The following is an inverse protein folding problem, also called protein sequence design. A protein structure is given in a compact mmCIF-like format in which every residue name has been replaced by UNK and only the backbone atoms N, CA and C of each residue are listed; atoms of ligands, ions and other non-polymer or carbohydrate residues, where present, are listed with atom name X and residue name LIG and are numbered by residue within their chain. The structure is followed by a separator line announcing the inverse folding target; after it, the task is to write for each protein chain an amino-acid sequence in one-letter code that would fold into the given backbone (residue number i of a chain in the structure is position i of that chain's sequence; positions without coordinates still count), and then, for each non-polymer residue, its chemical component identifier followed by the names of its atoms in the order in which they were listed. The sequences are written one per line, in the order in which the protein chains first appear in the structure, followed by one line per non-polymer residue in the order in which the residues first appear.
data_IF_733076305921
#
_entry.id   IF_733076305921
#
_cell.length_a   1.000
_cell.length_b   1.000
_cell.length_c   1.000
_cell.angle_alpha   90.00
_cell.angle_beta   90.00
_cell.angle_gamma   90.00
#
_symmetry.space_group_name_H-M   'P 1'
#
loop_
_entity.id
_entity.type
_entity.pdbx_description
1 polymer ?
#
# COMPACT_ATOMS: atom_id res chain seq x y z
N UNK A 1 47.48 -27.35 17.44
CA UNK A 1 47.12 -25.93 18.31
C UNK A 1 46.27 -25.28 17.66
N UNK A 2 46.05 -24.86 16.38
CA UNK A 2 45.33 -23.91 15.63
C UNK A 2 43.77 -24.49 15.32
N UNK A 3 43.69 -25.79 15.85
CA UNK A 3 42.52 -26.05 15.85
C UNK A 3 41.84 -25.52 17.44
N UNK A 4 42.22 -25.68 18.14
CA UNK A 4 42.01 -25.72 19.32
C UNK A 4 41.71 -24.65 19.77
N UNK A 5 42.20 -23.54 19.50
CA UNK A 5 42.09 -22.11 19.54
C UNK A 5 40.80 -21.36 18.89
N UNK A 6 40.35 -22.04 17.79
CA UNK A 6 39.60 -21.69 16.55
C UNK A 6 37.72 -22.23 17.88
N UNK A 7 37.87 -23.10 18.12
CA UNK A 7 36.71 -23.71 19.07
C UNK A 7 36.54 -22.86 20.38
N UNK A 8 37.53 -22.64 20.60
CA UNK A 8 37.23 -21.22 21.56
C UNK A 8 36.84 -19.79 21.15
N UNK A 9 37.36 -19.49 20.41
CA UNK A 9 37.29 -18.40 19.92
C UNK A 9 35.71 -18.18 19.17
N UNK A 10 35.32 -19.59 18.72
CA UNK A 10 33.70 -19.22 18.29
C UNK A 10 33.01 -19.38 19.37
N UNK A 11 33.19 -20.13 20.29
CA UNK A 11 32.84 -19.99 21.85
C UNK A 11 32.24 -18.56 22.23
N UNK A 12 33.30 -17.80 22.65
CA UNK A 12 33.23 -16.71 22.65
C UNK A 12 32.85 -15.13 21.83
N UNK A 13 32.31 -15.91 20.67
CA UNK A 13 31.83 -14.97 19.72
C UNK A 13 30.46 -15.18 19.95
N UNK A 14 30.25 -16.18 20.02
CA UNK A 14 28.39 -16.81 20.44
C UNK A 14 28.02 -15.35 21.84
N UNK A 15 29.05 -15.26 22.59
CA UNK A 15 28.27 -14.64 23.71
C UNK A 15 28.75 -13.38 23.98
N UNK A 16 29.24 -12.23 22.69
CA UNK A 16 29.72 -11.20 22.75
C UNK A 16 28.33 -10.20 21.55
N UNK A 17 28.02 -11.13 20.85
CA UNK A 17 26.96 -11.07 19.60
C UNK A 17 25.88 -11.12 19.52
N UNK A 18 25.27 -10.72 20.43
CA UNK A 18 23.56 -10.84 20.68
C UNK A 18 23.11 -10.03 19.56
N UNK A 19 23.04 -10.33 18.39
CA UNK A 19 22.37 -9.61 16.90
C UNK A 19 23.27 -9.33 15.91
N UNK A 20 24.10 -10.23 15.24
CA UNK A 20 24.91 -10.96 14.27
C UNK A 20 23.93 -12.34 14.16
N UNK A 21 23.06 -12.21 13.28
CA UNK A 21 22.13 -13.56 12.50
C UNK A 21 23.63 -14.41 12.11
N UNK A 22 23.62 -15.64 13.23
CA UNK A 22 24.65 -16.35 12.85
C UNK A 22 24.79 -16.60 11.27
N UNK A 23 23.46 -16.68 10.16
CA UNK A 23 23.81 -16.80 8.97
C UNK A 23 24.47 -15.80 8.59
N UNK A 24 24.82 -14.43 8.92
CA UNK A 24 25.18 -13.44 8.33
C UNK A 24 26.69 -13.49 8.57
N UNK A 25 26.98 -14.11 9.60
CA UNK A 25 28.36 -14.46 9.94
C UNK A 25 28.77 -15.56 9.01
N UNK A 26 28.64 -16.55 9.09
CA UNK A 26 28.69 -17.51 8.13
C UNK A 26 28.93 -17.31 6.64
N UNK A 27 27.83 -16.44 6.56
CA UNK A 27 27.81 -15.73 5.07
C UNK A 27 29.57 -14.87 4.91
N UNK A 28 29.64 -14.40 5.33
CA UNK A 28 30.38 -13.56 5.72
C UNK A 28 31.85 -14.39 5.57
N UNK A 29 31.93 -15.70 6.85
CA UNK A 29 33.24 -16.52 6.22
C UNK A 29 33.45 -17.22 4.56
N UNK A 30 32.38 -17.09 4.59
CA UNK A 30 32.48 -18.44 3.11
C UNK A 30 32.89 -17.55 2.32
N UNK A 31 32.44 -15.82 2.06
CA UNK A 31 33.02 -14.95 1.30
C UNK A 31 34.30 -14.79 1.75
N UNK A 32 35.27 -14.52 2.75
CA UNK A 32 36.37 -14.58 3.39
C UNK A 32 36.74 -15.73 2.46
N UNK A 33 36.57 -16.72 3.23
CA UNK A 33 37.15 -18.09 2.37
C UNK A 33 37.42 -18.41 0.79
N UNK A 34 36.00 -17.98 -0.24
CA UNK A 34 36.07 -18.14 -1.33
C UNK A 34 37.00 -16.88 -2.07
N UNK A 35 37.26 -15.68 -1.28
CA UNK A 35 38.39 -14.63 -1.76
C UNK A 35 39.77 -15.48 -1.35
N UNK A 36 40.23 -15.55 0.00
CA UNK A 36 41.27 -16.32 -0.05
C UNK A 36 41.94 -17.64 -1.09
N UNK A 37 40.43 -18.89 -1.17
CA UNK A 37 40.36 -19.54 -2.53
C UNK A 37 41.32 -18.62 -3.91
N UNK A 38 40.28 -17.48 -4.48
CA UNK A 38 40.60 -16.79 -5.54
C UNK A 38 41.91 -16.38 -5.48
N UNK A 39 42.63 -15.92 -4.53
CA UNK A 39 43.63 -14.97 -4.27
C UNK A 39 45.02 -16.71 -4.69
N UNK A 40 44.56 -17.46 -3.81
CA UNK A 40 45.55 -19.15 -4.05
C UNK A 40 45.52 -19.38 -5.48
N UNK A 41 44.52 -19.88 -5.85
CA UNK A 41 44.62 -20.12 -7.56
C UNK A 41 45.11 -18.69 -8.49
N UNK A 42 45.05 -17.59 -8.51
CA UNK A 42 45.23 -16.06 -8.61
C UNK A 42 47.14 -16.28 -9.15
N UNK A 43 47.81 -16.63 -7.76
CA UNK A 43 49.20 -16.52 -7.35
C UNK A 43 49.64 -17.63 -8.31
N UNK A 44 49.12 -18.63 -8.42
CA UNK A 44 49.55 -20.10 -8.89
C UNK A 44 48.70 -20.00 -10.81
N UNK A 45 48.61 -19.29 -10.76
CA UNK A 45 48.42 -18.99 -12.31
C UNK A 45 49.16 -18.89 -12.91
N UNK A 46 49.47 -19.91 -14.14
CA UNK A 46 50.54 -19.44 -15.23
C UNK A 46 50.33 -18.48 -16.36
N UNK A 47 48.83 -18.22 -16.65
CA UNK A 47 48.38 -17.35 -16.85
C UNK A 47 48.18 -15.81 -16.77
N UNK A 48 48.68 -14.76 -17.63
CA UNK A 48 48.91 -13.47 -16.76
C UNK A 48 47.41 -12.67 -16.61
N UNK A 49 46.82 -13.21 -17.71
CA UNK A 49 44.91 -12.78 -17.79
C UNK A 49 44.32 -13.10 -16.42
N UNK A 50 44.53 -14.36 -16.14
CA UNK A 50 43.72 -14.41 -14.69
C UNK A 50 44.26 -14.25 -13.11
N UNK A 51 45.27 -14.00 -13.61
CA UNK A 51 46.08 -13.31 -12.64
C UNK A 51 45.42 -11.80 -12.11
N UNK A 52 45.94 -11.27 -13.23
CA UNK A 52 45.08 -9.80 -13.83
C UNK A 52 43.46 -9.58 -12.98
N UNK A 53 42.58 -10.24 -13.42
CA UNK A 53 41.32 -10.57 -13.19
C UNK A 53 41.01 -10.70 -11.65
N UNK A 54 42.13 -11.65 -11.31
CA UNK A 54 41.31 -12.01 -9.75
C UNK A 54 42.11 -10.89 -8.80
N UNK A 55 43.31 -10.09 -9.18
CA UNK A 55 43.89 -9.23 -8.64
C UNK A 55 42.91 -7.73 -8.87
N UNK A 56 42.03 -7.78 -9.81
CA UNK A 56 41.52 -6.51 -9.94
C UNK A 56 39.80 -6.88 -9.16
N UNK A 57 39.56 -8.21 -8.90
CA UNK A 57 38.47 -8.70 -8.31
C UNK A 57 38.92 -8.60 -6.13
N UNK A 58 40.10 -9.14 -6.55
CA UNK A 58 40.33 -8.70 -4.96
C UNK A 58 40.45 -7.13 -4.66
N UNK A 59 41.12 -6.21 -5.39
CA UNK A 59 41.01 -4.71 -5.22
C UNK A 59 39.40 -4.13 -5.01
N UNK A 60 38.58 -4.97 -5.74
CA UNK A 60 37.39 -4.44 -6.08
C UNK A 60 36.92 -4.71 -4.56
N UNK A 61 36.84 -6.00 -4.18
CA UNK A 61 36.46 -6.80 -2.74
C UNK A 61 36.99 -5.46 -1.55
N UNK A 62 38.61 -5.12 -1.46
CA UNK A 62 39.08 -4.46 -0.28
C UNK A 62 38.34 -2.66 -0.26
N UNK A 63 38.15 -2.78 -1.60
CA UNK A 63 37.80 -1.05 -1.58
C UNK A 63 35.93 -1.10 -1.31
N UNK A 64 35.35 -2.19 -1.45
CA UNK A 64 33.49 -2.24 -0.94
C UNK A 64 33.94 -2.45 0.39
N UNK A 65 34.81 -3.46 0.89
CA UNK A 65 34.66 -3.49 2.33
C UNK A 65 35.40 -2.43 3.12
N UNK A 66 35.89 -1.65 2.61
CA UNK A 66 36.05 0.13 3.23
C UNK A 66 34.77 0.77 3.48
N UNK A 67 34.35 0.42 2.00
CA UNK A 67 33.41 1.59 2.00
C UNK A 67 32.22 0.87 2.49
N UNK A 68 31.81 0.12 3.03
CA UNK A 68 30.92 -1.26 4.12
C UNK A 68 30.92 -0.43 5.14
N UNK A 69 32.45 -0.45 5.79
CA UNK A 69 33.12 -0.33 7.03
C UNK A 69 32.63 1.62 7.45
N UNK A 70 33.10 2.42 6.77
CA UNK A 70 32.79 3.72 6.74
C UNK A 70 31.28 4.19 6.65
N UNK A 71 30.51 3.43 5.87
CA UNK A 71 29.47 3.85 6.07
C UNK A 71 28.54 3.20 7.51
N UNK A 72 28.99 2.16 7.83
CA UNK A 72 28.59 1.14 9.18
C UNK A 72 28.88 2.25 9.96
N UNK A 73 30.55 3.03 9.98
CA UNK A 73 30.91 3.66 10.81
C UNK A 73 30.30 5.22 11.34
N UNK A 74 29.42 5.97 9.95
CA UNK A 74 28.53 6.67 9.99
C UNK A 74 27.32 6.98 10.59
N UNK A 75 26.98 5.38 10.34
CA UNK A 75 25.63 5.19 11.04
C UNK A 75 25.69 5.08 12.57
N UNK A 76 26.57 4.58 12.89
CA UNK A 76 26.86 4.16 13.88
C UNK A 76 27.02 5.25 14.72
N UNK A 77 28.07 6.19 14.31
CA UNK A 77 28.09 7.57 14.95
C UNK A 77 27.27 8.48 14.63
N UNK A 78 25.38 7.62 14.06
CA UNK A 78 24.45 8.52 14.38
C UNK A 78 24.30 9.82 13.00
N UNK A 79 25.76 9.69 12.48
CA UNK A 79 25.80 11.24 11.42
C UNK A 79 25.07 10.59 10.17
N UNK A 80 24.62 8.96 9.89
CA UNK A 80 23.79 8.78 9.04
C UNK A 80 22.59 8.08 9.40
N UNK A 81 21.48 8.84 8.72
CA UNK A 81 20.25 7.59 9.06
C UNK A 81 20.26 6.90 8.24
N UNK A 82 20.16 5.35 8.06
CA UNK A 82 20.02 4.49 7.19
C UNK A 82 18.95 3.31 7.82
N UNK A 83 18.36 2.58 7.19
CA UNK A 83 17.67 0.98 7.38
C UNK A 83 19.24 0.25 7.66
N UNK A 84 19.19 -0.50 8.61
CA UNK A 84 20.66 -1.24 8.92
C UNK A 84 20.07 -2.46 8.37
N UNK A 85 21.24 -3.50 7.82
CA UNK A 85 21.30 -4.45 6.81
C UNK A 85 20.77 -5.63 8.04
N UNK A 86 19.32 -5.66 7.83
CA UNK A 86 19.08 -7.66 8.28
C UNK A 86 18.79 -8.48 7.84
N UNK A 87 18.51 -9.63 7.71
CA UNK A 87 18.80 -11.16 6.90
C UNK A 87 16.89 -10.96 6.74
N UNK A 88 16.62 -10.26 5.67
CA UNK A 88 15.01 -10.04 4.96
C UNK A 88 14.37 -11.10 5.19
N UNK A 89 14.48 -12.37 5.05
CA UNK A 89 13.82 -14.05 5.25
C UNK A 89 13.45 -14.48 6.85
N UNK A 90 14.47 -13.71 7.91
CA UNK A 90 14.61 -13.82 9.12
C UNK A 90 13.94 -12.87 9.99
N UNK A 91 14.16 -11.64 9.48
CA UNK A 91 13.23 -9.90 9.91
C UNK A 91 11.81 -10.31 9.77
N UNK A 92 10.94 -10.17 10.75
CA UNK A 92 9.46 -9.89 10.95
C UNK A 92 9.05 -8.24 11.37
N UNK A 93 8.03 -7.80 10.83
CA UNK A 93 7.55 -6.89 11.40
C UNK A 93 7.50 -7.36 12.81
N UNK A 94 8.43 -6.76 13.76
CA UNK A 94 8.26 -7.39 15.55
C UNK A 94 7.13 -6.79 15.86
N UNK A 95 6.01 -5.74 15.49
CA UNK A 95 5.07 -5.25 15.89
C UNK A 95 3.73 -5.94 16.12
N UNK A 96 4.10 -7.20 15.77
CA UNK A 96 2.71 -8.06 15.83
C UNK A 96 2.40 -8.39 17.63
N UNK A 97 2.66 -7.45 18.53
CA UNK A 97 2.05 -7.79 19.64
C UNK A 97 1.27 -8.99 19.67
N UNK A 98 1.45 -10.24 20.64
CA UNK A 98 0.42 -10.97 20.53
C UNK A 98 -0.65 -10.57 21.02
N UNK A 99 -1.68 -10.10 20.20
CA UNK A 99 -3.03 -9.63 21.08
C UNK A 99 -4.30 -10.92 21.04
N UNK A 100 -5.01 -10.79 22.14
CA UNK A 100 -6.07 -11.94 21.89
C UNK A 100 -7.21 -11.16 21.25
N UNK A 101 -7.10 -10.33 20.72
CA UNK A 101 -7.78 -9.83 19.43
C UNK A 101 -7.80 -10.09 18.26
N UNK A 102 -9.04 -10.48 17.35
CA UNK A 102 -8.62 -10.32 16.36
C UNK A 102 -8.34 -9.14 15.67
N UNK A 103 -7.65 -8.76 14.51
CA UNK A 103 -7.72 -7.51 14.02
C UNK A 103 -8.78 -7.15 13.31
N UNK A 104 -9.14 -5.71 13.78
CA UNK A 104 -10.45 -4.98 12.76
C UNK A 104 -10.31 -5.22 11.53
N UNK A 105 -8.72 -4.78 10.69
CA UNK A 105 -9.15 -4.89 9.28
C UNK A 105 -7.65 -5.72 8.86
N UNK A 106 -8.03 -6.84 8.26
CA UNK A 106 -7.58 -7.88 7.71
C UNK A 106 -7.80 -8.24 6.01
N UNK A 107 -6.82 -9.31 5.80
CA UNK A 107 -7.63 -9.86 4.75
C UNK A 107 -7.77 -11.34 5.04
N UNK A 108 -9.46 -10.55 4.46
CA UNK A 108 -10.62 -11.47 5.08
C UNK A 108 -11.34 -12.19 3.95
N UNK A 109 -11.35 -11.64 2.71
CA UNK A 109 -12.37 -11.53 1.75
C UNK A 109 -10.93 -12.44 0.65
N UNK A 110 -11.39 -13.69 0.42
CA UNK A 110 -10.76 -14.76 -0.79
C UNK A 110 -11.16 -13.81 -2.25
N UNK A 111 -12.28 -12.89 -2.04
CA UNK A 111 -12.41 -12.50 -3.16
C UNK A 111 -11.70 -10.74 -3.95
N UNK A 112 -11.32 -9.83 -2.84
CA UNK A 112 -11.23 -8.83 -2.62
C UNK A 112 -10.15 -8.47 -1.54
N UNK A 113 -9.25 -9.07 -1.06
CA UNK A 113 -8.63 -9.12 -0.24
C UNK A 113 -9.14 -8.35 0.97
N UNK A 114 -8.49 -7.35 1.56
CA UNK A 114 -8.38 -6.46 2.64
C UNK A 114 -10.44 -6.29 2.83
N UNK A 115 -10.81 -6.52 4.12
CA UNK A 115 -11.99 -6.10 4.36
C UNK A 115 -11.88 -6.54 6.13
N UNK A 116 -12.62 -5.92 6.77
CA UNK A 116 -13.40 -5.62 8.17
C UNK A 116 -14.67 -7.05 8.40
N UNK A 117 -14.17 -7.68 10.00
CA UNK A 117 -14.74 -8.40 10.44
C UNK A 117 -16.71 -8.20 10.64
N UNK A 118 -17.12 -8.72 10.22
CA UNK A 118 -18.67 -8.45 10.53
C UNK A 118 -18.84 -8.37 12.04
N UNK A 119 -19.96 -7.57 12.43
CA UNK A 119 -20.12 -6.74 13.45
C UNK A 119 -19.15 -6.90 14.65
N UNK A 120 -18.44 -6.12 14.54
CA UNK A 120 -16.92 -5.99 15.33
C UNK A 120 -16.79 -4.08 15.57
N UNK A 121 -16.16 -4.35 16.57
CA UNK A 121 -15.95 -2.61 16.68
C UNK A 121 -14.30 -2.49 17.18
N UNK A 122 -13.72 -1.13 17.47
CA UNK A 122 -12.63 -0.87 17.97
C UNK A 122 -13.09 1.12 18.71
N UNK A 123 -12.04 1.20 19.50
CA UNK A 123 -11.86 2.29 19.47
C UNK A 123 -10.52 2.77 19.08
N UNK A 124 -9.85 3.65 18.65
CA UNK A 124 -8.39 4.77 18.34
C UNK A 124 -8.45 5.45 18.83
N UNK A 125 -7.34 6.24 19.37
CA UNK A 125 -7.03 7.49 19.51
C UNK A 125 -6.83 8.05 17.94
N UNK A 126 -7.22 9.15 18.13
CA UNK A 126 -7.08 10.22 16.87
C UNK A 126 -6.12 10.84 16.63
N UNK A 127 -5.46 10.99 16.28
CA UNK A 127 -3.71 11.69 15.78
C UNK A 127 -3.29 13.18 16.20
N UNK A 128 -4.80 13.36 15.90
CA UNK A 128 -4.60 15.28 16.27
C UNK A 128 -4.89 15.73 17.88
N UNK A 129 -6.14 15.47 18.26
CA UNK A 129 -6.26 15.87 19.54
C UNK A 129 -6.49 14.58 20.56
N UNK A 130 -5.89 13.25 20.19
CA UNK A 130 -6.41 12.53 21.20
C UNK A 130 -7.76 11.76 21.51
N UNK A 131 -8.90 12.34 20.52
CA UNK A 131 -10.08 11.76 20.68
C UNK A 131 -10.23 10.81 20.65
N UNK A 132 -11.48 10.23 20.54
CA UNK A 132 -12.10 8.91 20.46
C UNK A 132 -12.70 8.75 19.39
N UNK A 133 -12.12 7.97 18.09
CA UNK A 133 -12.64 7.26 17.20
C UNK A 133 -13.37 6.04 17.05
N UNK A 134 -14.50 5.93 17.17
CA UNK A 134 -15.23 4.59 17.32
C UNK A 134 -15.55 3.92 15.90
N UNK A 135 -14.78 2.79 15.94
CA UNK A 135 -15.06 1.85 14.53
C UNK A 135 -16.48 1.21 14.67
N UNK A 136 -17.75 0.92 13.64
CA UNK A 136 -18.59 -0.47 13.52
C UNK A 136 -18.99 -0.74 12.93
N UNK A 137 -18.56 -2.13 12.40
CA UNK A 137 -19.03 -2.62 10.96
C UNK A 137 -20.83 -3.14 11.64
N UNK A 138 -21.07 -3.29 10.24
CA UNK A 138 -22.44 -4.20 10.12
C UNK A 138 -22.43 -5.35 9.84
N UNK A 139 -23.47 -6.40 10.04
CA UNK A 139 -23.59 -7.89 9.71
C UNK A 139 -22.45 -8.35 8.53
N UNK A 140 -22.25 -7.48 7.46
CA UNK A 140 -21.65 -7.13 5.90
C UNK A 140 -19.69 -7.18 6.57
N UNK A 141 -19.68 -6.78 8.06
CA UNK A 141 -18.22 -6.08 7.67
C UNK A 141 -18.04 -4.68 7.41
N UNK A 142 -19.24 -3.96 6.60
CA UNK A 142 -19.54 -2.58 6.12
C UNK A 142 -19.14 -1.99 7.55
N UNK A 143 -18.50 -0.80 7.21
CA UNK A 143 -18.43 0.39 8.38
C UNK A 143 -19.65 1.48 8.06
N UNK A 144 -21.11 0.77 8.57
CA UNK A 144 -21.86 1.38 8.62
C UNK A 144 -23.28 0.56 9.29
N UNK A 145 -24.43 1.36 9.64
CA UNK A 145 -25.10 0.83 10.45
C UNK A 145 -25.89 -0.34 9.86
N UNK A 146 -26.65 -1.20 10.64
CA UNK A 146 -27.16 -2.73 9.84
C UNK A 146 -28.38 -2.19 8.90
N UNK A 147 -28.45 -3.25 7.69
CA UNK A 147 -28.58 -2.74 6.64
C UNK A 147 -29.70 -3.70 5.92
N UNK A 148 -30.74 -3.71 5.75
CA UNK A 148 -31.53 -4.96 4.76
C UNK A 148 -31.07 -5.27 3.45
N UNK A 149 -30.92 -6.60 3.50
CA UNK A 149 -30.81 -6.86 1.40
C UNK A 149 -31.84 -6.25 0.40
N UNK A 150 -32.80 -6.66 1.14
CA UNK A 150 -33.68 -5.60 0.36
C UNK A 150 -34.10 -4.33 0.59
N UNK A 151 -34.65 -3.27 -0.22
CA UNK A 151 -35.17 -1.61 0.07
C UNK A 151 -36.16 -1.75 0.30
N UNK A 152 -36.75 -1.68 1.74
CA UNK A 152 -38.57 -1.66 2.10
C UNK A 152 -39.04 -0.43 2.18
N UNK A 153 -37.88 0.37 1.82
CA UNK A 153 -38.63 1.82 1.56
C UNK A 153 -38.96 2.67 -0.11
N UNK A 154 -39.44 3.38 0.10
CA UNK A 154 -39.93 4.52 -1.39
C UNK A 154 -38.67 5.54 -1.79
N UNK A 155 -37.76 5.24 -0.87
CA UNK A 155 -36.45 6.12 -1.02
C UNK A 155 -35.88 5.73 -1.43
N UNK A 156 -34.54 6.28 -2.27
CA UNK A 156 -33.42 5.14 -3.04
C UNK A 156 -32.38 5.62 -2.21
N UNK A 157 -31.76 4.20 -2.61
CA UNK A 157 -30.44 3.54 -1.57
C UNK A 157 -29.16 3.52 -2.66
N UNK A 158 -28.40 3.83 -1.89
CA UNK A 158 -27.04 4.22 -2.77
C UNK A 158 -26.17 3.77 -2.16
N UNK A 159 -25.15 2.76 -3.12
CA UNK A 159 -23.86 2.40 -3.07
C UNK A 159 -22.70 3.15 -2.95
N UNK A 160 -21.76 3.29 -1.77
CA UNK A 160 -20.53 4.35 -1.65
C UNK A 160 -19.34 3.26 -1.62
N UNK A 161 -18.87 3.25 -2.84
CA UNK A 161 -17.06 2.98 -3.10
C UNK A 161 -16.30 4.20 -2.91
N UNK A 162 -15.08 3.31 -2.47
CA UNK A 162 -14.22 4.34 -2.28
C UNK A 162 -12.66 3.19 -1.26
N UNK A 163 -11.79 4.83 -1.02
CA UNK A 163 -10.83 3.95 -0.30
C UNK A 163 -11.44 4.97 1.42
N UNK A 164 -10.07 5.29 1.92
CA UNK A 164 -10.28 5.28 3.27
C UNK A 164 -11.01 7.01 3.33
N UNK A 165 -10.77 7.66 2.42
CA UNK A 165 -11.91 9.01 2.10
C UNK A 165 -13.24 9.12 2.25
N UNK A 166 -13.85 7.99 1.11
CA UNK A 166 -15.12 7.28 1.36
C UNK A 166 -15.33 6.25 2.29
N UNK A 167 -14.82 5.90 3.44
CA UNK A 167 -14.73 4.99 4.38
C UNK A 167 -14.95 6.22 5.84
N UNK A 168 -14.22 7.37 5.54
CA UNK A 168 -14.68 8.54 6.45
C UNK A 168 -13.59 7.84 7.72
N UNK A 169 -12.46 7.50 7.12
CA UNK A 169 -11.29 6.72 8.29
C UNK A 169 -11.01 7.72 9.80
N UNK A 170 -10.95 8.87 9.16
CA UNK A 170 -10.90 10.26 10.11
C UNK A 170 -11.90 10.36 11.56
N UNK A 171 -12.91 10.26 10.99
CA UNK A 171 -14.10 11.15 11.45
C UNK A 171 -15.01 9.49 12.17
N UNK A 172 -15.89 9.93 13.27
CA UNK A 172 -16.82 9.22 13.76
C UNK A 172 -17.91 8.92 12.57
N UNK A 173 -18.78 7.89 12.42
CA UNK A 173 -19.88 7.39 11.98
C UNK A 173 -20.59 8.86 11.41
N UNK A 174 -21.42 9.44 12.81
CA UNK A 174 -22.47 10.42 11.82
C UNK A 174 -21.74 11.61 11.12
N UNK A 175 -21.05 11.58 11.23
CA UNK A 175 -19.83 12.82 10.57
C UNK A 175 -19.11 12.52 9.68
N UNK A 176 -19.28 11.24 9.06
CA UNK A 176 -19.21 10.61 7.66
C UNK A 176 -19.55 11.39 6.35
N UNK A 177 -19.25 11.43 5.22
CA UNK A 177 -19.74 11.59 3.84
C UNK A 177 -20.97 11.06 3.30
N UNK A 178 -20.94 9.79 3.66
CA UNK A 178 -22.24 8.51 3.96
C UNK A 178 -23.23 9.21 4.24
N UNK A 179 -22.94 9.11 5.65
CA UNK A 179 -23.40 9.50 6.76
C UNK A 179 -24.27 10.94 7.16
N UNK A 180 -23.87 11.91 6.48
CA UNK A 180 -23.96 13.50 6.17
C UNK A 180 -25.30 13.68 5.11
N UNK A 181 -24.75 12.73 3.78
CA UNK A 181 -25.73 12.58 3.00
C UNK A 181 -26.73 12.08 3.01
N UNK A 182 -26.94 11.11 3.46
CA UNK A 182 -28.03 10.10 4.12
C UNK A 182 -29.00 10.78 5.27
N UNK A 183 -28.38 11.90 6.02
CA UNK A 183 -29.27 12.24 6.94
C UNK A 183 -29.63 13.57 6.44
N UNK A 184 -29.84 14.33 5.68
CA UNK A 184 -29.91 15.30 4.22
C UNK A 184 -30.69 14.71 3.32
N UNK A 185 -30.71 13.91 2.85
CA UNK A 185 -31.73 13.91 1.64
C UNK A 185 -32.86 12.48 1.80
N UNK A 186 -32.30 11.84 2.85
CA UNK A 186 -33.29 10.47 3.81
C UNK A 186 -33.30 9.29 2.60
N UNK A 187 -32.49 9.61 1.72
CA UNK A 187 -32.06 8.20 0.85
C UNK A 187 -30.79 7.41 1.83
N UNK A 188 -31.02 6.45 1.47
CA UNK A 188 -29.48 5.38 2.26
C UNK A 188 -28.55 5.31 1.62
N UNK A 189 -27.02 5.85 2.08
CA UNK A 189 -26.08 5.62 1.77
C UNK A 189 -25.15 4.68 2.21
N UNK A 190 -25.27 3.38 1.69
CA UNK A 190 -24.59 2.22 2.30
C UNK A 190 -22.75 2.41 2.13
N UNK A 191 -21.91 2.82 2.80
CA UNK A 191 -20.87 2.83 2.82
C UNK A 191 -19.85 1.45 2.64
N UNK A 192 -19.80 1.03 1.56
CA UNK A 192 -18.41 -0.31 1.79
C UNK A 192 -17.39 0.52 1.40
N UNK A 193 -16.95 1.98 0.97
CA UNK A 193 -15.60 2.43 1.10
C UNK A 193 -14.75 1.42 1.85
N UNK A 194 -13.21 1.51 1.56
CA UNK A 194 -12.80 0.86 2.47
C UNK A 194 -10.86 1.20 2.52
N UNK A 195 -10.31 1.54 3.70
CA UNK A 195 -8.62 1.82 3.35
C UNK A 195 -7.95 1.02 2.72
N UNK A 196 -7.04 1.52 1.83
CA UNK A 196 -6.00 0.92 0.65
C UNK A 196 -6.58 0.12 -0.17
N UNK A 197 -7.72 0.57 -0.65
CA UNK A 197 -8.72 -0.19 -1.90
C UNK A 197 -7.80 0.79 -3.08
N UNK A 198 -8.35 0.20 -4.39
CA UNK A 198 -8.38 0.74 -5.28
C UNK A 198 -9.34 0.65 -6.47
N UNK A 199 -9.13 0.80 -7.79
CA UNK A 199 -10.54 0.54 -8.50
C UNK A 199 -10.87 -1.20 -8.86
N UNK A 200 -9.64 -2.13 -8.84
CA UNK A 200 -9.93 -3.31 -8.75
C UNK A 200 -10.70 -3.85 -7.60
N UNK A 201 -10.26 -3.44 -6.35
CA UNK A 201 -11.06 -3.31 -5.21
C UNK A 201 -12.73 -3.10 -5.14
N UNK A 202 -12.86 -1.75 -5.78
CA UNK A 202 -14.23 -1.65 -5.94
C UNK A 202 -15.23 -2.15 -6.82
N UNK A 203 -14.28 -2.72 -7.94
CA UNK A 203 -15.01 -3.94 -8.64
C UNK A 203 -15.31 -5.09 -8.16
N UNK A 204 -14.97 -5.66 -7.02
CA UNK A 204 -14.48 -7.12 -6.65
C UNK A 204 -15.58 -6.67 -5.39
N UNK A 205 -15.66 -5.63 -4.54
CA UNK A 205 -16.37 -5.37 -3.53
C UNK A 205 -17.70 -5.64 -3.85
N UNK A 206 -18.29 -4.39 -5.17
CA UNK A 206 -19.41 -4.84 -6.01
C UNK A 206 -20.11 -5.99 -6.24
N UNK A 207 -19.17 -6.40 -7.33
CA UNK A 207 -19.46 -7.68 -7.90
C UNK A 207 -19.98 -8.77 -6.59
N UNK A 208 -19.18 -9.17 -5.73
CA UNK A 208 -19.06 -9.85 -4.98
C UNK A 208 -19.80 -9.78 -3.31
N UNK A 209 -20.20 -8.45 -3.43
CA UNK A 209 -20.94 -8.09 -2.24
C UNK A 209 -21.71 -7.23 -2.23
N UNK A 210 -21.52 -6.09 -2.75
CA UNK A 210 -22.36 -4.86 -2.55
C UNK A 210 -23.45 -4.78 -3.17
N UNK A 211 -23.87 -5.72 -4.63
CA UNK A 211 -24.02 -5.61 -5.74
C UNK A 211 -25.70 -6.85 -5.06
N UNK A 212 -25.69 -7.42 -4.14
CA UNK A 212 -26.91 -8.16 -3.49
C UNK A 212 -27.72 -7.81 -2.67
N UNK A 213 -27.59 -6.33 -2.42
CA UNK A 213 -28.12 -5.31 -1.72
C UNK A 213 -29.11 -4.72 -2.83
N UNK A 214 -30.19 -4.21 -2.81
CA UNK A 214 -31.03 -3.66 -3.63
C UNK A 214 -30.69 -2.43 -4.00
N UNK A 215 -30.55 -1.54 -4.83
CA UNK A 215 -30.02 -0.37 -5.08
C UNK A 215 -30.42 0.33 -6.21
N UNK A 216 -30.03 1.78 -6.36
CA UNK A 216 -30.77 2.60 -7.56
C UNK A 216 -29.47 2.97 -7.86
N UNK A 217 -28.18 3.90 -7.07
CA UNK A 217 -26.81 4.50 -7.47
C UNK A 217 -25.92 3.54 -6.85
N UNK A 218 -24.88 3.99 -7.55
CA UNK A 218 -23.34 3.89 -7.07
C UNK A 218 -22.60 4.81 -7.40
N UNK A 219 -22.34 5.38 -6.20
CA UNK A 219 -21.17 6.29 -5.75
C UNK A 219 -19.81 5.72 -5.89
N UNK A 220 -18.52 6.49 -6.53
CA UNK A 220 -17.76 6.00 -6.02
C UNK A 220 -16.51 7.00 -6.19
N UNK A 221 -16.23 7.45 -5.25
CA UNK A 221 -14.94 8.18 -4.85
C UNK A 221 -13.50 7.37 -5.07
N UNK A 222 -12.64 7.99 -6.33
CA UNK A 222 -11.39 7.73 -6.55
C UNK A 222 -10.82 8.92 -6.06
N UNK A 223 -9.72 8.30 -5.46
CA UNK A 223 -8.64 8.84 -5.27
C UNK A 223 -7.07 8.64 -5.56
N UNK A 224 -7.03 10.19 -6.52
CA UNK A 224 -5.95 9.48 -7.49
C UNK A 224 -4.37 9.28 -6.82
N UNK A 225 -4.80 10.04 -5.30
CA UNK A 225 -2.73 9.66 -4.51
C UNK A 225 -2.87 8.06 -4.18
N UNK A 226 -4.06 6.95 -4.28
CA UNK A 226 -3.50 5.89 -3.99
C UNK A 226 -4.13 5.12 -5.10
N UNK A 227 -5.12 5.30 -5.72
CA UNK A 227 -5.77 4.64 -6.78
C UNK A 227 -5.00 4.10 -8.08
N UNK A 228 -4.19 4.36 -8.07
CA UNK A 228 -3.10 4.43 -9.44
C UNK A 228 -2.29 3.66 -9.12
N UNK A 229 -1.91 3.05 -7.40
CA UNK A 229 -1.00 2.34 -6.69
C UNK A 229 -1.25 1.19 -6.83
N UNK A 230 -1.93 0.31 -7.96
CA UNK A 230 -1.98 -1.06 -7.75
C UNK A 230 -0.72 -2.16 -7.37
N UNK A 231 -1.09 -2.97 -6.88
CA UNK A 231 -0.22 -3.76 -6.93
C UNK A 231 -0.15 -4.74 -8.29
N UNK A 232 1.12 -4.85 -8.14
CA UNK A 232 1.48 -5.70 -9.69
C UNK A 232 2.94 -6.58 -9.72
N UNK A 233 3.19 -7.45 -11.36
CA UNK A 233 3.67 -8.71 -10.80
C UNK A 233 5.69 -7.83 -10.71
N UNK A 234 5.87 -7.01 -10.64
CA UNK A 234 7.16 -5.93 -10.27
C UNK A 234 6.97 -6.17 -8.61
N UNK A 235 6.08 -5.68 -8.40
CA UNK A 235 5.63 -5.97 -6.22
C UNK A 235 6.01 -7.04 -5.37
N UNK A 236 5.87 -7.66 -6.55
CA UNK A 236 6.43 -9.51 -5.73
C UNK A 236 7.72 -9.62 -4.91
N UNK A 237 8.68 -8.78 -5.70
CA UNK A 237 9.54 -8.40 -3.87
C UNK A 237 9.38 -7.66 -3.01
N UNK A 238 8.12 -6.48 -2.77
CA UNK A 238 7.74 -6.44 -1.84
C UNK A 238 7.00 -7.52 -0.55
N UNK A 239 6.54 -8.48 -1.39
CA UNK A 239 5.46 -9.29 -0.24
C UNK A 239 6.92 -10.24 0.82
N UNK A 240 7.82 -10.10 -0.09
CA UNK A 240 8.88 -11.00 1.22
C UNK A 240 8.81 -9.84 2.62
N UNK A 241 8.91 -8.74 2.35
CA UNK A 241 8.96 -7.39 3.54
C UNK A 241 7.36 -7.86 4.22
N UNK A 242 7.12 -7.80 3.57
CA UNK A 242 5.22 -7.57 3.78
C UNK A 242 4.14 -8.34 2.82
N UNK A 243 3.91 -9.84 3.34
CA UNK A 243 3.04 -10.56 2.43
C UNK A 243 1.73 -10.39 2.97
N UNK A 244 1.06 -9.78 1.87
CA UNK A 244 -0.25 -9.86 2.03
C UNK A 244 -0.86 -9.91 0.87
N UNK A 245 -2.28 -10.49 0.87
CA UNK A 245 -3.27 -11.33 -0.66
C UNK A 245 -4.14 -10.10 -1.07
N UNK A 246 -3.51 -9.65 -2.50
CA UNK A 246 -4.18 -8.41 -3.19
C UNK A 246 -4.40 -9.12 -4.36
N UNK A 247 -5.71 -8.80 -4.89
CA UNK A 247 -6.08 -8.81 -6.30
C UNK A 247 -5.35 -7.68 -7.25
N UNK A 248 -4.56 -7.97 -8.74
CA UNK A 248 -4.00 -7.74 -9.67
C UNK A 248 -4.61 -8.31 -10.57
N UNK A 249 -4.57 -6.96 -11.69
CA UNK A 249 -4.86 -7.51 -13.14
C UNK A 249 -3.21 -7.77 -13.90
N UNK A 250 -3.11 -9.60 -14.09
CA UNK A 250 -2.00 -9.65 -15.18
C UNK A 250 -2.30 -9.98 -16.85
N UNK A 251 -1.67 -8.93 -17.33
CA UNK A 251 -1.96 -8.80 -18.66
C UNK A 251 -1.57 -9.77 -19.28
N UNK A 252 -2.25 -10.43 -20.58
CA UNK A 252 -1.56 -11.67 -21.36
C UNK A 252 -2.42 -11.34 -22.58
N UNK A 253 -1.94 -10.88 -23.34
CA UNK A 253 -1.85 -10.12 -25.02
C UNK A 253 -2.87 -9.04 -24.54
N UNK A 254 -3.95 -9.35 -25.75
CA UNK A 254 -4.82 -7.87 -25.21
C UNK A 254 -6.01 -8.18 -24.40
N UNK A 255 -5.55 -8.91 -23.13
CA UNK A 255 -6.92 -9.39 -22.51
C UNK A 255 -5.85 -9.14 -20.75
N UNK A 256 -6.71 -9.19 -19.97
CA UNK A 256 -6.37 -8.93 -18.71
C UNK A 256 -6.94 -10.10 -17.32
N UNK A 257 -5.79 -10.47 -16.67
CA UNK A 257 -6.69 -12.13 -16.00
C UNK A 257 -6.47 -11.26 -14.44
N UNK A 258 -7.46 -12.00 -14.11
CA UNK A 258 -7.53 -11.59 -12.23
C UNK A 258 -6.46 -12.94 -11.57
N UNK A 259 -5.80 -11.88 -10.86
CA UNK A 259 -4.75 -12.85 -9.99
C UNK A 259 -4.56 -12.25 -8.99
N UNK A 260 -4.04 -13.04 -7.88
CA UNK A 260 -3.81 -13.05 -6.45
C UNK A 260 -2.25 -12.65 -5.99
N UNK A 261 -1.41 -11.72 -5.51
CA UNK A 261 -0.04 -11.78 -4.86
C UNK A 261 0.44 -13.13 -4.18
N UNK A 262 -0.36 -13.90 -3.55
CA UNK A 262 -0.32 -15.11 -2.86
C UNK A 262 -1.07 -15.97 -3.09
N UNK A 263 -0.89 -17.27 -3.39
CA UNK A 263 -1.49 -18.50 -3.04
C UNK A 263 -3.23 -18.61 -2.82
N UNK A 264 -3.08 -18.71 -1.71
CA UNK A 264 -4.22 -18.74 -0.35
C UNK A 264 -3.89 -17.17 0.13
N UNK A 265 -4.99 -16.63 0.91
CA UNK A 265 -5.60 -15.54 1.78
C UNK A 265 -4.74 -16.33 3.38
N UNK A 266 -4.63 -17.02 3.21
CA UNK A 266 -4.12 -17.91 4.76
C UNK A 266 -2.62 -17.54 4.57
N UNK A 267 -2.04 -17.14 4.02
CA UNK A 267 -0.26 -17.06 3.78
C UNK A 267 -0.16 -15.31 4.11
N UNK A 268 -1.18 -14.80 3.88
CA UNK A 268 -1.09 -13.41 4.57
C UNK A 268 -0.95 -12.89 6.00
N UNK A 269 -0.04 -12.08 6.07
CA UNK A 269 0.05 -11.20 7.26
C UNK A 269 -1.04 -10.73 7.87
N UNK A 270 -1.66 -10.20 7.39
CA UNK A 270 -3.33 -9.66 7.61
C UNK A 270 -3.98 -10.75 8.03
N UNK A 271 -4.24 -11.75 7.47
CA UNK A 271 -5.31 -13.09 7.85
C UNK A 271 -5.29 -13.66 9.19
N UNK A 272 -6.66 -13.65 9.28
CA UNK A 272 -6.91 -14.83 10.54
C UNK A 272 -6.36 -15.77 10.81
N UNK A 273 -5.39 -16.53 9.84
CA UNK A 273 -4.52 -17.92 10.18
C UNK A 273 -3.20 -17.71 10.65
N UNK A 274 -2.88 -16.35 10.40
CA UNK A 274 -1.92 -15.65 10.84
C UNK A 274 -1.38 -14.75 12.05
N UNK A 275 -2.45 -14.13 12.23
CA UNK A 275 -2.50 -12.89 12.67
C UNK A 275 -1.97 -12.96 14.41
N UNK A 276 -2.19 -14.42 14.90
CA UNK A 276 -1.95 -14.90 16.66
C UNK A 276 -0.42 -15.73 16.11
N UNK A 277 -0.22 -15.85 15.02
CA UNK A 277 0.89 -16.98 14.73
C UNK A 277 1.89 -16.59 13.70
N UNK A 278 2.12 -15.39 14.15
CA UNK A 278 3.72 -14.41 13.07
C UNK A 278 4.55 -15.23 12.45
N UNK A 279 5.19 -16.78 13.47
CA UNK A 279 6.09 -17.81 12.82
C UNK A 279 5.51 -18.13 11.58
N UNK A 280 4.29 -18.56 10.90
CA UNK A 280 3.92 -18.84 9.95
C UNK A 280 4.54 -17.93 9.10
N UNK A 281 4.15 -16.64 8.60
CA UNK A 281 4.83 -15.99 7.97
C UNK A 281 6.17 -16.15 7.31
N UNK A 282 7.04 -17.12 8.04
CA UNK A 282 8.61 -17.44 7.56
C UNK A 282 8.23 -18.67 6.50
N UNK A 283 7.40 -19.12 6.74
CA UNK A 283 6.76 -20.03 5.68
C UNK A 283 6.48 -19.38 3.97
N UNK A 284 5.56 -18.51 4.40
CA UNK A 284 4.99 -17.55 3.40
C UNK A 284 6.20 -17.09 2.84
N UNK A 285 6.99 -16.33 3.35
CA UNK A 285 8.76 -15.58 2.75
C UNK A 285 9.46 -16.44 1.90
N UNK A 286 9.42 -17.20 2.65
CA UNK A 286 10.58 -18.60 2.16
C UNK A 286 10.11 -19.12 0.62
N UNK A 287 8.71 -19.15 0.67
CA UNK A 287 7.47 -19.76 -0.64
C UNK A 287 7.76 -18.61 -1.70
N UNK A 288 7.92 -17.21 -1.10
CA UNK A 288 7.84 -16.06 -2.27
C UNK A 288 9.10 -16.14 -2.65
N UNK A 289 10.45 -16.03 -1.86
CA UNK A 289 11.65 -16.04 -1.79
C UNK A 289 11.84 -17.10 -2.96
N UNK A 290 11.57 -17.84 -2.64
CA UNK A 290 11.65 -19.44 -3.55
C UNK A 290 11.50 -19.78 -5.40
N UNK A 291 10.27 -18.56 -5.40
CA UNK A 291 9.68 -18.52 -6.65
C UNK A 291 10.25 -17.08 -7.39
N UNK A 292 11.40 -16.30 -6.92
CA UNK A 292 12.16 -15.19 -7.84
C UNK A 292 12.66 -15.78 -8.47
N UNK A 293 13.58 -14.80 -9.31
CA UNK A 293 14.34 -14.66 -10.32
C UNK A 293 15.49 -14.63 -9.58
N UNK A 294 16.61 -15.35 -10.48
CA UNK A 294 17.69 -14.61 -9.83
C UNK A 294 18.23 -13.57 -9.55
N UNK A 295 18.12 -12.82 -10.23
CA UNK A 295 18.41 -11.33 -10.74
C UNK A 295 17.44 -10.32 -9.22
N UNK A 296 15.82 -10.69 -9.09
CA UNK A 296 15.15 -10.63 -7.66
C UNK A 296 16.10 -10.91 -6.28
N UNK A 297 16.17 -12.53 -6.28
CA UNK A 297 17.16 -12.95 -5.23
C UNK A 297 18.34 -11.86 -4.94
N UNK A 298 19.12 -11.40 -6.25
CA UNK A 298 20.36 -10.82 -5.85
C UNK A 298 20.27 -9.74 -5.31
N UNK A 299 19.30 -8.68 -5.84
CA UNK A 299 18.85 -7.72 -5.37
C UNK A 299 18.51 -7.39 -4.00
N UNK A 300 17.52 -8.31 -3.59
CA UNK A 300 16.94 -8.10 -2.06
C UNK A 300 18.29 -8.85 -1.14
N UNK A 301 19.39 -9.86 -1.88
CA UNK A 301 20.77 -10.12 -0.86
C UNK A 301 21.20 -8.79 -1.12
N UNK A 302 21.58 -7.83 -1.89
CA UNK A 302 22.62 -6.33 -1.87
C UNK A 302 22.24 -5.91 -1.42
N UNK A 303 20.57 -5.39 -1.53
CA UNK A 303 20.08 -3.96 -0.71
C UNK A 303 19.82 -4.67 0.93
N UNK A 304 19.24 -5.86 1.33
CA UNK A 304 19.79 -6.37 2.91
C UNK A 304 20.71 -6.62 3.45
N UNK A 305 21.49 -7.07 2.83
CA UNK A 305 22.73 -6.95 3.49
C UNK A 305 24.12 -6.06 3.35
N UNK A 306 23.68 -5.06 2.60
CA UNK A 306 25.06 -4.54 2.35
C UNK A 306 24.99 -2.92 3.06
N UNK A 307 25.21 -1.75 3.44
CA UNK A 307 25.34 -0.67 4.32
C UNK A 307 25.09 0.51 2.75
N UNK A 308 25.48 0.15 2.22
CA UNK A 308 26.26 0.73 1.19
C UNK A 308 24.73 0.86 0.15
N UNK A 309 24.13 -0.15 0.24
CA UNK A 309 22.55 -0.36 -0.42
C UNK A 309 21.22 0.23 -0.18
N UNK A 310 21.61 -0.02 1.73
CA UNK A 310 20.65 1.05 2.70
C UNK A 310 20.93 2.11 2.00
N UNK A 311 22.18 2.64 2.03
CA UNK A 311 22.03 4.20 1.98
C UNK A 311 21.65 4.73 0.65
N UNK A 312 22.55 4.56 -0.56
CA UNK A 312 22.19 4.54 -1.74
C UNK A 312 20.14 4.15 -1.94
N UNK A 313 19.73 3.49 -0.88
CA UNK A 313 18.35 3.05 -1.15
C UNK A 313 17.80 4.41 -0.22
N UNK A 314 18.04 5.14 0.62
CA UNK A 314 17.99 6.37 1.22
C UNK A 314 17.99 7.26 0.47
N UNK A 315 19.43 7.50 -0.40
CA UNK A 315 19.26 8.82 -1.14
C UNK A 315 18.06 8.52 -2.72
N UNK A 316 17.89 7.55 -2.89
CA UNK A 316 16.66 7.27 -3.92
C UNK A 316 15.31 7.49 -3.19
N UNK A 317 15.39 6.90 -2.28
CA UNK A 317 13.78 7.65 -1.42
C UNK A 317 14.13 9.00 -0.94
N UNK A 318 14.61 9.44 -0.40
CA UNK A 318 14.77 11.29 -0.19
C UNK A 318 14.86 11.96 -1.91
N UNK A 319 15.21 11.40 -2.90
CA UNK A 319 15.09 12.01 -4.47
C UNK A 319 13.47 11.76 -4.91
N UNK A 320 13.21 10.65 -4.64
CA UNK A 320 11.37 10.50 -4.66
C UNK A 320 10.58 11.20 -3.67
N UNK A 321 10.43 11.13 -2.89
CA UNK A 321 10.05 12.07 -1.80
C UNK A 321 10.07 13.71 -1.93
N UNK A 322 11.79 14.38 -2.70
CA UNK A 322 11.27 15.71 -3.07
C UNK A 322 10.16 15.81 -4.15
N UNK A 323 10.74 14.83 -4.93
CA UNK A 323 9.64 14.66 -6.60
C UNK A 323 8.31 14.78 -6.09
N UNK A 324 7.74 13.84 -5.12
CA UNK A 324 6.44 13.67 -4.98
C UNK A 324 6.08 14.54 -4.35
N UNK A 325 6.70 15.72 -3.72
CA UNK A 325 6.56 16.76 -2.98
C UNK A 325 6.24 18.22 -3.97
N UNK A 326 6.78 17.89 -4.96
CA UNK A 326 7.05 19.08 -6.11
C UNK A 326 5.50 18.93 -6.89
N UNK A 327 5.51 17.25 -7.53
CA UNK A 327 4.43 17.02 -8.55
C UNK A 327 2.98 16.56 -7.98
N UNK A 328 2.10 17.20 -9.00
CA UNK A 328 0.59 17.01 -8.88
C UNK A 328 0.14 15.89 -9.39
N UNK A 329 -0.27 15.04 -8.93
CA UNK A 329 -0.82 13.28 -9.60
C UNK A 329 -2.21 14.26 -10.45
N UNK A 330 -2.45 15.34 -10.06
CA UNK A 330 -4.04 15.62 -11.22
C UNK A 330 -2.62 16.26 -12.54
N UNK A 331 -1.72 16.77 -12.28
CA UNK A 331 -1.22 17.57 -13.54
C UNK A 331 -0.27 16.07 -14.28
N UNK A 332 -0.13 15.36 -13.30
CA UNK A 332 1.21 14.55 -13.91
C UNK A 332 0.90 12.72 -13.53
N UNK A 333 -0.37 12.37 -13.61
CA UNK A 333 -0.56 10.97 -13.29
C UNK A 333 0.09 10.15 -14.52
N UNK A 334 -0.17 8.77 -13.52
CA UNK A 334 1.37 7.43 -14.14
C UNK A 334 0.45 7.14 -15.20
N UNK A 335 0.62 7.53 -16.57
CA UNK A 335 -0.15 7.13 -18.06
C UNK A 335 0.34 5.82 -18.61
N UNK A 336 1.05 4.90 -18.02
CA UNK A 336 1.15 3.78 -18.02
C UNK A 336 0.31 3.12 -16.31
N UNK A 337 -0.32 3.32 -15.65
CA UNK A 337 -1.29 2.62 -15.26
C UNK A 337 -2.25 3.33 -15.32
N UNK A 338 -2.76 3.57 -16.02
CA UNK A 338 -4.21 4.28 -16.64
C UNK A 338 -4.53 2.92 -17.29
N UNK A 339 -4.28 2.24 -18.23
CA UNK A 339 -5.00 0.81 -18.72
C UNK A 339 -5.33 0.32 -17.65
N UNK A 340 -4.90 -0.36 -16.62
CA UNK A 340 -5.11 -1.50 -15.81
C UNK A 340 -6.43 -0.62 -14.82
N UNK A 341 -5.81 0.54 -14.24
CA UNK A 341 -6.91 1.34 -13.56
C UNK A 341 -8.10 1.51 -14.14
N UNK A 342 -8.00 2.16 -15.73
CA UNK A 342 -9.57 2.15 -16.84
C UNK A 342 -10.62 1.18 -16.39
N UNK A 343 -9.79 0.10 -16.71
CA UNK A 343 -10.30 -1.09 -16.56
C UNK A 343 -10.52 -1.88 -15.77
N UNK A 344 -9.93 -1.58 -14.36
CA UNK A 344 -11.06 -2.04 -13.09
C UNK A 344 -12.30 -1.30 -13.19
N UNK A 345 -12.29 0.01 -13.30
CA UNK A 345 -13.33 1.03 -13.86
C UNK A 345 -14.51 0.55 -14.80
N UNK A 346 -13.74 -0.08 -15.34
CA UNK A 346 -14.76 -0.01 -16.97
C UNK A 346 -15.17 -1.58 -16.40
N UNK A 347 -15.35 -2.73 -15.77
CA UNK A 347 -15.34 -3.71 -15.18
C UNK A 347 -16.77 -3.55 -14.03
N UNK A 348 -16.55 -2.55 -12.80
CA UNK A 348 -17.73 -2.15 -12.04
C UNK A 348 -18.57 -1.44 -12.79
N UNK A 349 -18.33 -0.42 -14.43
CA UNK A 349 -19.34 -0.09 -14.85
C UNK A 349 -20.06 -0.84 -15.49
N UNK A 350 -19.57 -2.11 -16.04
CA UNK A 350 -19.63 -2.96 -16.77
C UNK A 350 -21.33 -3.96 -15.73
N UNK A 351 -20.41 -4.07 -14.39
CA UNK A 351 -21.22 -4.91 -13.73
C UNK A 351 -22.79 -4.24 -13.08
N UNK A 352 -22.49 -2.85 -13.14
CA UNK A 352 -23.60 -1.74 -12.48
C UNK A 352 -24.53 -1.17 -13.74
N UNK A 353 -24.60 -1.75 -14.73
CA UNK A 353 -24.76 -1.03 -15.99
C UNK A 353 -26.62 -1.04 -15.72
N UNK A 354 -27.25 -1.44 -15.10
CA UNK A 354 -28.48 -1.24 -14.74
C UNK A 354 -28.72 -0.16 -13.44
N UNK A 355 -27.71 0.66 -13.43
CA UNK A 355 -28.06 1.57 -12.14
C UNK A 355 -27.16 2.66 -12.77
N UNK A 356 -27.65 3.96 -12.74
CA UNK A 356 -27.24 5.31 -12.25
C UNK A 356 -25.43 5.72 -11.32
N UNK A 357 -25.03 5.80 -12.39
CA UNK A 357 -23.33 6.09 -11.63
C UNK A 357 -22.95 6.82 -11.45
N UNK A 358 -21.96 7.86 -10.52
CA UNK A 358 -21.42 8.88 -10.30
C UNK A 358 -19.95 8.14 -10.03
N UNK A 359 -19.17 9.12 -10.62
CA UNK A 359 -17.43 9.33 -10.10
C UNK A 359 -17.38 10.41 -9.62
N UNK A 360 -16.49 10.50 -8.53
CA UNK A 360 -16.26 11.84 -7.72
C UNK A 360 -14.38 11.30 -7.71
N UNK A 361 -13.40 12.22 -8.38
CA UNK A 361 -12.24 12.30 -8.10
C UNK A 361 -12.17 13.67 -6.81
N UNK A 362 -11.58 12.88 -6.03
CA UNK A 362 -11.10 13.13 -4.41
C UNK A 362 -9.53 13.88 -4.47
N UNK A 363 -8.82 15.18 -4.36
CA UNK A 363 -7.36 15.57 -4.55
C UNK A 363 -7.70 15.47 -2.50
N UNK A 364 -6.30 15.42 -2.44
CA UNK A 364 -5.26 15.63 -0.83
C UNK A 364 -4.88 17.08 -0.89
N UNK A 365 -4.83 17.72 0.23
CA UNK A 365 -4.47 18.63 0.43
C UNK A 365 -3.07 19.51 -0.32
N UNK A 366 -2.03 18.75 -0.84
CA UNK A 366 -1.15 18.88 -1.15
C UNK A 366 -1.73 19.16 -2.82
N UNK A 367 -2.60 18.54 -3.51
CA UNK A 367 -2.91 18.74 -4.46
C UNK A 367 -3.69 20.02 -4.72
N UNK A 368 -4.74 20.23 -3.77
CA UNK A 368 -5.38 21.74 -3.80
C UNK A 368 -4.30 22.60 -3.73
N UNK A 369 -3.24 22.57 -2.85
CA UNK A 369 -2.14 23.95 -3.21
C UNK A 369 -1.38 24.17 -4.15
N UNK A 370 -1.21 23.17 -4.73
CA UNK A 370 -0.65 23.09 -6.33
C UNK A 370 -1.35 23.53 -7.42
N UNK A 371 -2.45 23.07 -7.30
CA UNK A 371 -3.76 23.59 -8.20
C UNK A 371 -4.36 25.24 -7.71
N UNK A 372 -3.72 25.70 -6.91
CA UNK A 372 -4.40 26.98 -6.42
C UNK A 372 -2.94 28.10 -6.73
N UNK A 373 -1.65 27.22 -6.58
CA UNK A 373 -1.06 28.08 -7.47
C UNK A 373 -0.85 28.19 -8.94
N UNK A 374 -1.26 26.96 -9.68
CA UNK A 374 -1.13 26.56 -11.45
C UNK A 374 -2.26 26.38 -12.25
N UNK A 375 -3.09 26.23 -11.37
CA UNK A 375 -5.11 25.92 -11.54
C UNK A 375 -4.40 24.93 -13.20
N UNK A 376 -3.40 23.58 -13.08
CA UNK A 376 -3.28 22.93 -13.97
C UNK A 376 -4.32 21.41 -13.44
N UNK A 377 -4.49 20.59 -14.29
CA UNK A 377 -5.36 19.60 -14.04
C UNK A 377 -5.74 18.81 -15.85
N UNK A 378 -5.05 17.91 -15.85
CA UNK A 378 -5.00 16.82 -16.70
C UNK A 378 -5.73 16.00 -16.71
N UNK A 379 -5.67 15.19 -15.06
CA UNK A 379 -6.70 14.24 -15.02
C UNK A 379 -7.57 14.47 -15.13
N UNK A 380 -8.08 15.28 -14.62
CA UNK A 380 -9.93 15.51 -14.65
C UNK A 380 -10.67 15.25 -16.25
N UNK A 381 -9.99 16.00 -17.17
CA UNK A 381 -10.53 16.04 -18.74
C UNK A 381 -10.30 14.62 -19.16
N UNK A 382 -9.20 14.14 -19.25
CA UNK A 382 -8.95 12.50 -19.08
C UNK A 382 -10.04 11.29 -18.32
N UNK A 383 -10.41 11.66 -17.45
CA UNK A 383 -11.62 11.28 -16.39
C UNK A 383 -12.91 11.09 -17.09
N UNK A 384 -13.39 12.77 -17.61
CA UNK A 384 -14.62 13.01 -17.60
C UNK A 384 -14.63 12.44 -19.38
N UNK A 385 -13.61 12.60 -20.06
CA UNK A 385 -14.10 11.88 -21.81
C UNK A 385 -13.97 10.46 -21.62
N UNK A 386 -13.37 9.88 -20.82
CA UNK A 386 -13.76 8.38 -20.40
C UNK A 386 -14.95 7.60 -19.35
N UNK A 387 -15.09 9.00 -19.15
CA UNK A 387 -16.84 8.94 -18.33
C UNK A 387 -18.05 8.86 -19.31
N UNK A 388 -17.86 9.84 -19.91
CA UNK A 388 -18.90 10.69 -20.73
C UNK A 388 -19.02 9.81 -22.06
N UNK A 389 -17.85 8.59 -22.55
CA UNK A 389 -18.31 7.98 -23.23
C UNK A 389 -19.32 6.54 -22.74
N UNK A 390 -19.17 6.67 -21.51
CA UNK A 390 -20.13 5.53 -21.03
C UNK A 390 -21.04 6.19 -20.16
N UNK A 391 -21.73 7.04 -20.50
CA UNK A 391 -22.79 7.90 -19.79
C UNK A 391 -22.87 8.10 -18.83
N UNK A 392 -21.68 8.02 -17.79
CA UNK A 392 -21.26 7.49 -16.75
C UNK A 392 -21.58 9.62 -15.56
N UNK A 393 -21.97 9.84 -14.60
CA UNK A 393 -21.83 10.99 -14.14
C UNK A 393 -20.44 11.55 -13.89
N UNK A 394 -19.94 12.67 -13.71
CA UNK A 394 -18.70 12.64 -12.96
C UNK A 394 -18.61 14.50 -12.45
N UNK A 395 -18.00 14.36 -11.14
CA UNK A 395 -17.86 15.42 -10.50
C UNK A 395 -16.26 15.45 -10.22
N UNK A 396 -15.79 16.68 -10.51
CA UNK A 396 -14.33 16.87 -10.18
C UNK A 396 -14.03 18.00 -8.81
N UNK A 397 -13.41 17.15 -7.49
CA UNK A 397 -13.65 17.67 -6.29
C UNK A 397 -12.47 18.34 -6.07
N UNK A 398 -11.58 18.72 -7.13
CA UNK A 398 -10.12 19.20 -7.25
C UNK A 398 -10.54 20.81 -7.15
N UNK A 399 -11.18 21.73 -8.32
CA UNK A 399 -11.44 22.90 -8.32
C UNK A 399 -12.81 23.31 -7.38
N UNK A 400 -13.42 22.54 -7.08
CA UNK A 400 -14.23 23.09 -5.91
C UNK A 400 -13.76 22.79 -4.33
N UNK A 401 -12.93 21.95 -3.94
CA UNK A 401 -12.33 22.67 -2.74
C UNK A 401 -10.96 23.40 -2.95
N UNK A 402 -10.63 23.62 -4.05
CA UNK A 402 -9.17 24.82 -4.13
C UNK A 402 -10.24 26.22 -3.73
N UNK A 403 -11.46 26.35 -3.91
CA UNK A 403 -12.11 27.35 -4.08
C UNK A 403 -12.25 27.82 -2.40
N UNK A 404 -11.66 26.98 -1.39
CA UNK A 404 -11.87 27.13 0.32
C UNK A 404 -10.19 28.28 0.12
N UNK A 405 -11.04 29.19 0.56
CA UNK A 405 -9.79 30.16 1.20
C UNK A 405 -8.31 29.58 2.25
N UNK A 406 -9.22 28.52 3.04
CA UNK A 406 -8.18 27.92 4.22
C UNK A 406 -8.44 26.46 4.13
N UNK A 407 -7.78 25.82 3.00
CA UNK A 407 -8.24 24.24 2.45
C UNK A 407 -7.42 23.72 3.60
N UNK A 408 -6.11 23.97 4.30
CA UNK A 408 -6.14 22.77 5.32
C UNK A 408 -7.34 22.96 6.37
N UNK A 409 -8.18 23.63 6.92
CA UNK A 409 -8.91 23.85 8.27
C UNK A 409 -10.26 22.56 7.63
N UNK A 410 -9.86 21.63 6.10
CA UNK A 410 -10.72 20.54 6.21
C UNK A 410 -10.24 19.23 6.59
N UNK A 411 -9.07 19.33 6.47
CA UNK A 411 -8.19 17.93 6.51
C UNK A 411 -7.26 18.02 8.24
N UNK A 412 -6.95 16.78 8.68
CA UNK A 412 -6.06 16.42 9.97
C UNK A 412 -5.01 16.44 9.84
N UNK A 413 -4.42 17.39 10.47
CA UNK A 413 -2.78 17.90 10.15
C UNK A 413 -1.72 16.62 10.10
N UNK A 414 -2.32 15.55 11.03
CA UNK A 414 -1.64 14.70 11.29
C UNK A 414 -1.25 13.70 10.34
N UNK A 415 -2.18 13.29 9.69
CA UNK A 415 -2.79 11.84 8.80
C UNK A 415 -3.30 12.73 7.35
N UNK A 416 -3.88 13.70 7.05
CA UNK A 416 -3.97 14.16 5.59
C UNK A 416 -5.68 13.78 4.88
N UNK A 417 -6.41 13.16 5.95
CA UNK A 417 -8.00 12.91 5.38
C UNK A 417 -8.82 13.82 6.06
N UNK A 418 -9.54 14.14 5.19
CA UNK A 418 -10.78 15.14 5.64
C UNK A 418 -11.32 14.78 7.15
N UNK A 419 -11.06 16.15 8.07
CA UNK A 419 -11.76 15.80 9.15
C UNK A 419 -13.04 16.78 9.44
N UNK A 420 -14.33 16.63 10.06
CA UNK A 420 -15.35 16.52 10.21
C UNK A 420 -15.87 18.40 9.48
N UNK A 421 -14.97 19.17 9.61
CA UNK A 421 -15.36 19.86 8.42
C UNK A 421 -15.18 19.92 7.12
N UNK A 422 -14.24 18.80 6.73
CA UNK A 422 -14.22 18.46 5.34
C UNK A 422 -15.37 17.38 5.08
N UNK A 423 -15.63 16.62 5.66
CA UNK A 423 -16.65 16.03 5.34
C UNK A 423 -17.86 16.53 5.31
N UNK A 424 -17.91 17.52 6.06
CA UNK A 424 -19.09 18.35 5.78
C UNK A 424 -19.21 19.38 4.56
N UNK A 425 -18.19 19.80 4.69
CA UNK A 425 -18.10 20.62 3.39
C UNK A 425 -18.13 20.07 2.00
N UNK A 426 -17.82 18.77 1.87
CA UNK A 426 -18.02 17.96 0.49
C UNK A 426 -19.80 17.49 1.10
N UNK A 427 -20.12 17.13 1.64
CA UNK A 427 -21.30 16.75 1.57
C UNK A 427 -22.07 17.87 1.29
N UNK A 428 -21.88 19.27 1.99
CA UNK A 428 -23.13 20.67 1.53
C UNK A 428 -22.86 20.45 0.27
N UNK A 429 -21.25 20.57 -0.63
CA UNK A 429 -21.11 20.88 -1.97
C UNK A 429 -22.09 19.90 -2.36
N UNK A 430 -21.89 18.56 -2.14
CA UNK A 430 -22.90 17.19 -3.48
C UNK A 430 -23.96 17.89 -3.07
N UNK A 431 -24.25 18.17 -2.36
CA UNK A 431 -25.77 18.83 -2.14
C UNK A 431 -26.75 19.46 -2.83
N UNK A 432 -25.68 20.42 -2.91
CA UNK A 432 -25.83 21.75 -3.87
C UNK A 432 -25.85 21.62 -5.46
N UNK A 433 -25.51 20.44 -5.63
CA UNK A 433 -24.39 20.12 -7.22
C UNK A 433 -25.21 19.89 -8.17
N UNK A 434 -25.20 20.13 -9.32
CA UNK A 434 -26.69 19.89 -10.02
C UNK A 434 -26.17 18.35 -10.24
N UNK A 435 -25.16 17.94 -10.89
CA UNK A 435 -25.28 16.55 -10.71
C UNK A 435 -25.39 15.34 -10.47
N UNK A 436 -25.33 15.63 -9.05
CA UNK A 436 -25.73 15.05 -7.75
C UNK A 436 -27.26 14.72 -7.33
N UNK A 437 -27.44 15.64 -7.44
CA UNK A 437 -29.02 16.25 -7.50
C UNK A 437 -29.91 15.23 -8.14
N UNK A 438 -29.29 15.44 -9.77
CA UNK A 438 -30.17 14.69 -11.15
C UNK A 438 -30.06 13.10 -10.34
N UNK A 439 -28.79 12.59 -9.92
CA UNK A 439 -28.69 11.28 -9.68
C UNK A 439 -29.50 10.88 -8.96
N UNK A 440 -29.39 11.04 -7.72
CA UNK A 440 -30.80 10.88 -6.48
C UNK A 440 -32.05 11.57 -6.21
N UNK A 441 -32.59 12.10 -7.32
CA UNK A 441 -33.82 12.38 -7.79
C UNK A 441 -34.47 10.71 -8.68
#
# INVERSE_FOLDING_TARGET
MITTLFIISALFVTTVFHGIALNALLLRIALFIFTLTVLKLASRSKYPFLKNISFSILIFAFFWFLIELSIWGLAKSGCLKINYPSNVLLSVNANVEKTDRKPFWGDFSEVFGRWRLPNDSIQKLRCEDNSVLKYQTNSFGARDKERSQYNNTSKKRIIMLGDSFIEGIMVNTRDRLSDLLEKNTGNEHLNFAIVGASPINYYLIYKSLAKKLSHDVVIIGILPANDFEDFSEEGTIGLINYPIYRPYWKKSGNKYNLKYSLASINQSYGSLAIYDKPSLIYATKDSVYRNLSFGQKLLIELRSSSYVFGFIGEMVSKQARDKYNQTSIFEEYPKEKWPEFSYSLEKLLEESKEKKVLVLTIPILKEIKIYQKNQKNELAPKMASFLKNKGVSYIDLLPILAKNQEPESLYQSCDGHWNENGEKFVSETLLKHPVYQEIIR
#
